data_IF_915820495126
#
_entry.id   IF_915820495126
#
_cell.length_a   1.000
_cell.length_b   1.000
_cell.length_c   1.000
_cell.angle_alpha   90.00
_cell.angle_beta   90.00
_cell.angle_gamma   90.00
#
_symmetry.space_group_name_H-M   'P 1'
#
loop_
_entity.id
_entity.type
_entity.pdbx_description
1 polymer ?
#
# COMPACT_ATOMS: atom_id res chain seq x y z
N UNK A 1 -10.80 -7.88 -10.59
CA UNK A 1 -11.31 -9.86 -10.89
C UNK A 1 -10.77 -10.85 -10.76
N UNK A 2 -9.38 -10.81 -11.01
CA UNK A 2 -8.52 -11.97 -11.00
C UNK A 2 -7.81 -12.14 -9.33
N UNK A 3 -7.77 -11.09 -8.96
CA UNK A 3 -7.27 -10.82 -7.50
C UNK A 3 -8.65 -11.41 -6.28
N UNK A 4 -9.96 -10.95 -6.80
CA UNK A 4 -10.89 -11.91 -5.96
C UNK A 4 -10.90 -12.88 -6.09
N UNK A 5 -10.53 -13.83 -7.29
CA UNK A 5 -10.36 -15.38 -7.95
C UNK A 5 -9.42 -15.75 -7.14
N UNK A 6 -8.45 -14.65 -7.09
CA UNK A 6 -7.20 -15.68 -5.83
C UNK A 6 -7.25 -15.62 -4.57
N UNK A 7 -7.96 -14.67 -3.92
CA UNK A 7 -8.42 -14.24 -2.61
C UNK A 7 -9.53 -15.63 -2.19
N UNK A 8 -10.64 -15.77 -3.01
CA UNK A 8 -11.62 -17.23 -3.14
C UNK A 8 -10.94 -18.19 -3.61
N UNK A 9 -9.45 -18.45 -4.10
CA UNK A 9 -9.62 -19.34 -4.07
C UNK A 9 -8.37 -20.01 -2.74
N UNK A 10 -7.46 -18.70 -2.31
CA UNK A 10 -7.12 -19.20 -0.65
C UNK A 10 -7.84 -19.44 0.27
N UNK A 11 -9.17 -18.85 0.48
CA UNK A 11 -10.15 -19.07 0.94
C UNK A 11 -10.75 -21.14 1.37
N UNK A 12 -11.00 -21.29 -0.28
CA UNK A 12 -11.64 -22.69 -0.80
C UNK A 12 -10.22 -23.58 0.18
N UNK A 13 -8.50 -23.12 -0.36
CA UNK A 13 -7.66 -24.06 0.39
C UNK A 13 -7.52 -24.62 1.45
N UNK A 14 -7.58 -23.39 2.15
CA UNK A 14 -7.90 -23.51 3.95
C UNK A 14 -8.81 -24.37 4.25
N UNK A 15 -10.09 -24.32 3.87
CA UNK A 15 -11.18 -24.86 4.05
C UNK A 15 -11.00 -26.53 4.01
N UNK A 16 -10.59 -26.58 2.96
CA UNK A 16 -10.70 -27.90 2.68
C UNK A 16 -9.39 -29.21 3.19
N UNK A 17 -8.21 -28.55 3.96
CA UNK A 17 -7.26 -28.61 4.60
C UNK A 17 -7.62 -29.16 5.78
N UNK A 18 -8.30 -28.31 6.42
CA UNK A 18 -8.25 -28.28 7.95
C UNK A 18 -9.32 -29.70 8.09
N UNK A 19 -8.46 -30.91 9.05
CA UNK A 19 -9.28 -31.73 9.89
C UNK A 19 -10.09 -31.24 10.77
N UNK A 20 -11.43 -31.31 11.13
CA UNK A 20 -11.98 -30.23 11.90
C UNK A 20 -11.98 -31.21 12.87
N UNK A 21 -12.07 -30.53 14.41
CA UNK A 21 -12.33 -31.04 15.41
C UNK A 21 -13.62 -31.20 15.96
N UNK A 22 -14.08 -31.70 16.57
CA UNK A 22 -15.40 -32.27 16.88
C UNK A 22 -16.13 -31.12 17.73
N UNK A 23 -15.25 -30.14 17.92
CA UNK A 23 -16.03 -28.75 18.30
C UNK A 23 -16.14 -27.68 17.84
N UNK A 24 -15.55 -27.55 16.43
CA UNK A 24 -15.32 -26.62 15.22
C UNK A 24 -16.65 -26.94 14.04
N UNK A 25 -17.14 -28.33 14.07
CA UNK A 25 -18.60 -28.53 14.07
C UNK A 25 -19.64 -28.15 14.32
N UNK A 26 -20.07 -27.89 15.55
CA UNK A 26 -21.19 -27.38 16.04
C UNK A 26 -21.39 -25.93 16.03
N UNK A 27 -20.53 -24.87 15.34
CA UNK A 27 -20.41 -23.17 14.92
C UNK A 27 -20.83 -23.68 13.62
N UNK A 28 -20.42 -24.21 12.74
CA UNK A 28 -21.11 -23.99 11.11
C UNK A 28 -19.91 -23.07 10.51
N UNK A 29 -18.72 -22.29 11.24
CA UNK A 29 -17.99 -21.27 11.21
C UNK A 29 -16.77 -21.85 10.16
N UNK A 30 -17.11 -20.92 9.00
CA UNK A 30 -15.58 -21.47 7.89
C UNK A 30 -14.38 -20.52 8.95
N UNK A 31 -13.50 -21.41 8.90
CA UNK A 31 -12.00 -20.26 9.64
C UNK A 31 -11.49 -20.15 8.37
N UNK A 32 -11.04 -19.21 8.29
CA UNK A 32 -10.11 -18.45 7.77
C UNK A 32 -9.34 -17.62 8.48
N UNK A 33 -8.08 -17.79 8.60
CA UNK A 33 -7.01 -16.92 9.19
C UNK A 33 -7.09 -15.32 9.24
N UNK A 34 -7.53 -14.20 9.73
CA UNK A 34 -7.59 -12.93 9.81
C UNK A 34 -6.76 -12.48 8.76
N UNK A 35 -6.81 -12.21 8.02
CA UNK A 35 -5.70 -11.51 7.05
C UNK A 35 -4.77 -11.72 6.42
N UNK A 36 -4.39 -13.03 6.96
CA UNK A 36 -3.44 -14.26 6.14
C UNK A 36 -3.02 -13.67 4.84
N UNK A 37 -3.99 -13.77 3.86
CA UNK A 37 -4.27 -13.13 2.58
C UNK A 37 -3.18 -11.84 2.25
N UNK A 38 -3.80 -10.59 2.93
CA UNK A 38 -3.62 -9.79 2.89
C UNK A 38 -2.24 -9.25 3.38
N UNK A 39 -1.35 -10.17 4.27
CA UNK A 39 -0.15 -9.63 4.92
C UNK A 39 0.00 -10.23 3.73
N UNK A 40 0.11 -11.69 3.61
CA UNK A 40 1.37 -11.85 1.99
C UNK A 40 1.17 -11.40 0.92
N UNK A 41 0.62 -10.44 0.51
CA UNK A 41 0.14 -9.34 -0.60
C UNK A 41 1.44 -8.23 0.14
N UNK A 42 0.97 -8.04 1.24
CA UNK A 42 1.97 -6.44 1.97
C UNK A 42 3.57 -7.16 2.09
N UNK A 43 3.94 -8.34 2.17
CA UNK A 43 4.89 -9.05 2.52
C UNK A 43 5.39 -9.05 1.24
N UNK A 44 4.72 -9.60 -0.46
CA UNK A 44 5.48 -9.66 -1.49
C UNK A 44 5.51 -7.85 -1.67
N UNK A 45 4.87 -7.04 -1.29
CA UNK A 45 5.64 -5.74 -1.95
C UNK A 45 6.14 -5.51 -1.28
N UNK A 46 6.31 -5.38 0.10
CA UNK A 46 7.73 -5.08 0.73
C UNK A 46 9.01 -5.79 0.13
N UNK A 47 8.72 -7.11 -0.75
CA UNK A 47 9.87 -8.31 -0.47
C UNK A 47 10.74 -7.57 -2.07
N UNK A 48 9.58 -7.40 -2.77
CA UNK A 48 9.75 -6.33 -4.14
C UNK A 48 10.70 -5.30 -4.16
N UNK A 49 10.68 -4.14 -2.71
CA UNK A 49 10.55 -3.09 -3.04
C UNK A 49 12.32 -2.91 -2.35
N UNK A 50 12.97 -3.84 -1.16
CA UNK A 50 14.26 -4.58 -0.90
C UNK A 50 14.73 -5.56 -1.27
N UNK A 51 14.22 -6.61 -2.13
CA UNK A 51 15.14 -7.13 -3.28
C UNK A 51 15.07 -6.59 -4.31
N UNK A 52 15.97 -5.98 -4.85
CA UNK A 52 16.28 -5.46 -6.49
C UNK A 52 16.52 -6.49 -7.44
N UNK A 53 16.68 -7.51 -7.19
CA UNK A 53 16.63 -9.08 -8.29
C UNK A 53 15.87 -8.98 -8.84
N UNK A 54 15.37 -8.45 -9.10
CA UNK A 54 13.92 -9.22 -10.03
C UNK A 54 12.58 -7.98 -10.16
N UNK A 55 12.07 -7.72 -11.52
CA UNK A 55 11.02 -6.45 -11.87
C UNK A 55 9.70 -7.14 -11.78
N UNK A 56 8.73 -7.06 -10.71
CA UNK A 56 7.42 -8.67 -11.59
C UNK A 56 6.66 -8.21 -11.94
N UNK A 57 6.07 -8.99 -12.31
CA UNK A 57 5.33 -9.20 -13.61
C UNK A 57 3.86 -8.07 -13.73
N UNK A 58 3.63 -8.20 -12.31
CA UNK A 58 2.38 -6.90 -12.36
C UNK A 58 2.58 -6.17 -10.86
N UNK A 59 2.71 -5.22 -10.33
CA UNK A 59 2.43 -4.49 -9.50
C UNK A 59 1.81 -5.08 -8.24
N UNK A 60 0.86 -5.67 -8.38
CA UNK A 60 0.01 -5.68 -7.01
C UNK A 60 -0.19 -7.58 -6.85
N UNK A 61 -0.09 -8.43 -8.24
CA UNK A 61 -0.38 -9.65 -8.01
C UNK A 61 1.04 -9.97 -8.02
N UNK A 62 1.15 -11.38 -6.86
CA UNK A 62 2.50 -11.87 -6.99
C UNK A 62 2.55 -12.88 -7.71
N UNK A 63 4.08 -12.24 -8.02
CA UNK A 63 4.75 -13.19 -9.06
C UNK A 63 6.10 -14.01 -8.44
N UNK A 64 5.89 -14.30 -7.75
CA UNK A 64 7.05 -14.53 -6.77
C UNK A 64 7.56 -16.42 -7.18
N UNK A 65 9.06 -16.40 -7.15
CA UNK A 65 9.39 -17.58 -6.80
C UNK A 65 9.01 -18.71 -5.48
N UNK A 66 8.92 -20.19 -5.85
CA UNK A 66 9.21 -20.46 -4.80
C UNK A 66 9.83 -21.11 -3.89
N UNK A 67 10.00 -21.28 -2.74
CA UNK A 67 11.12 -21.10 -1.41
C UNK A 67 11.48 -19.52 -1.12
N UNK A 68 10.53 -18.44 -1.49
CA UNK A 68 10.70 -16.62 -1.20
C UNK A 68 9.99 -16.46 0.14
N UNK A 69 10.79 -15.52 0.77
CA UNK A 69 10.45 -15.00 2.10
C UNK A 69 9.19 -15.00 2.79
N UNK A 70 8.23 -14.17 1.58
CA UNK A 70 6.92 -14.26 1.77
C UNK A 70 5.88 -15.45 2.19
N UNK A 71 6.45 -16.36 1.03
CA UNK A 71 6.32 -18.23 1.43
C UNK A 71 6.66 -18.67 2.37
N UNK A 72 7.65 -18.67 2.77
CA UNK A 72 8.21 -18.70 4.45
C UNK A 72 7.04 -18.28 5.48
N UNK A 73 6.57 -16.94 5.08
CA UNK A 73 6.10 -16.00 6.10
C UNK A 73 4.67 -16.67 6.61
N UNK A 74 3.83 -16.95 4.90
CA UNK A 74 2.25 -17.57 5.13
C UNK A 74 2.35 -18.30 5.51
N UNK A 75 3.19 -19.72 5.50
CA UNK A 75 3.45 -20.67 6.10
C UNK A 75 3.22 -20.49 7.62
N UNK A 76 4.16 -20.02 8.00
CA UNK A 76 4.30 -20.16 9.17
C UNK A 76 3.16 -19.28 10.18
N UNK A 77 2.50 -18.16 9.70
CA UNK A 77 0.76 -17.42 9.93
C UNK A 77 -0.01 -19.10 9.77
N UNK A 78 -0.13 -19.36 8.85
CA UNK A 78 -1.32 -20.73 8.76
C UNK A 78 -1.04 -21.23 9.82
N UNK A 79 0.56 -22.19 10.32
CA UNK A 79 0.33 -23.10 11.71
C UNK A 79 0.04 -21.92 12.72
N UNK A 80 1.03 -21.15 12.47
CA UNK A 80 0.16 -20.06 13.73
C UNK A 80 -1.73 -20.26 14.22
N UNK A 81 -2.53 -20.21 12.77
CA UNK A 81 -3.44 -20.50 13.15
C UNK A 81 -3.94 -21.94 13.27
N UNK A 82 -3.09 -22.88 13.23
CA UNK A 82 -3.33 -24.24 13.65
C UNK A 82 -3.97 -25.21 12.54
N UNK A 83 -3.18 -24.59 11.17
CA UNK A 83 -2.79 -25.86 10.44
C UNK A 83 -1.70 -26.28 10.54
N UNK A 84 -1.75 -28.01 10.13
CA UNK A 84 -0.71 -29.01 10.04
C UNK A 84 0.40 -28.45 8.93
N UNK A 85 1.85 -28.49 9.45
CA UNK A 85 2.85 -27.97 8.75
C UNK A 85 3.00 -28.41 7.27
N UNK A 86 2.85 -29.28 6.54
CA UNK A 86 2.60 -29.97 5.73
C UNK A 86 1.21 -29.19 5.03
N UNK A 87 0.32 -29.33 5.48
CA UNK A 87 -1.31 -28.94 4.69
C UNK A 87 -0.79 -27.14 4.59
N UNK A 88 -0.27 -26.29 5.47
CA UNK A 88 0.46 -25.15 5.64
C UNK A 88 1.23 -24.64 4.17
N UNK A 89 2.28 -25.71 4.14
CA UNK A 89 2.92 -26.02 3.09
C UNK A 89 2.53 -25.95 1.38
N UNK A 90 1.54 -27.23 1.41
CA UNK A 90 0.35 -27.39 0.56
C UNK A 90 -0.15 -26.13 -0.11
N UNK A 91 -0.89 -25.65 0.90
CA UNK A 91 -1.47 -24.29 0.81
C UNK A 91 -1.40 -22.85 -0.19
N UNK A 92 0.58 -22.79 0.56
CA UNK A 92 1.14 -22.00 0.41
C UNK A 92 1.92 -22.14 -1.12
N UNK A 93 2.23 -22.80 -1.51
CA UNK A 93 2.50 -23.60 -2.72
C UNK A 93 1.51 -23.76 -4.09
N UNK A 94 0.22 -24.13 -3.52
CA UNK A 94 -0.71 -23.83 -4.57
C UNK A 94 -1.28 -22.52 -4.85
N UNK A 95 -1.36 -21.08 -3.84
CA UNK A 95 -1.81 -20.14 -4.03
C UNK A 95 -0.74 -19.12 -4.89
N UNK A 96 0.72 -20.09 -4.80
CA UNK A 96 2.15 -19.16 -5.53
C UNK A 96 1.53 -19.71 -6.81
N UNK A 97 1.55 -20.21 -7.11
CA UNK A 97 1.55 -21.53 -8.22
C UNK A 97 0.00 -20.54 -9.12
N UNK A 98 -1.17 -20.52 -8.46
CA UNK A 98 -1.88 -19.85 -9.05
C UNK A 98 -1.42 -18.50 -9.32
N UNK A 99 -1.31 -17.85 -8.36
CA UNK A 99 -0.79 -16.13 -8.46
C UNK A 99 0.24 -15.62 -9.65
N UNK A 100 1.17 -17.15 -9.90
CA UNK A 100 2.36 -16.88 -10.59
C UNK A 100 1.65 -16.54 -11.95
N UNK A 101 0.53 -17.96 -11.96
CA UNK A 101 0.09 -17.77 -13.55
C UNK A 101 -1.34 -17.03 -13.63
N UNK A 102 -1.61 -16.18 -12.59
CA UNK A 102 -2.27 -15.05 -12.92
C UNK A 102 -1.89 -13.86 -13.63
N UNK A 103 -0.67 -13.73 -12.98
CA UNK A 103 0.25 -12.67 -13.35
C UNK A 103 0.37 -12.46 -14.53
N UNK A 104 1.11 -14.04 -15.05
CA UNK A 104 1.43 -14.30 -16.41
C UNK A 104 0.94 -13.96 -17.31
N UNK A 105 -0.91 -14.39 -17.01
CA UNK A 105 -2.02 -14.05 -17.83
C UNK A 105 -2.11 -12.82 -18.14
N UNK A 106 -1.73 -11.64 -17.43
CA UNK A 106 -1.92 -10.03 -16.92
C UNK A 106 -0.80 -9.68 -17.44
N UNK A 107 0.13 -10.25 -17.70
CA UNK A 107 1.06 -9.35 -18.70
C UNK A 107 1.07 -9.86 -19.97
N UNK A 108 0.84 -11.05 -20.42
CA UNK A 108 0.33 -11.29 -21.32
C UNK A 108 -0.73 -10.66 -22.31
N UNK A 109 -1.87 -10.20 -21.64
CA UNK A 109 -3.08 -9.36 -22.45
C UNK A 109 -2.45 -7.57 -22.15
N UNK A 110 -1.64 -7.03 -21.22
CA UNK A 110 -1.18 -5.57 -21.08
C UNK A 110 -0.78 -5.43 -22.73
N UNK A 111 -0.64 -6.40 -23.60
CA UNK A 111 -0.43 -5.80 -25.24
C UNK A 111 -1.44 -5.41 -26.17
N UNK A 112 -2.47 -6.08 -25.83
CA UNK A 112 -4.29 -5.93 -27.09
C UNK A 112 -5.19 -5.77 -26.11
N UNK A 113 -5.26 -4.32 -25.89
CA UNK A 113 -6.43 -3.79 -25.72
C UNK A 113 -7.07 -2.20 -26.06
N UNK A 114 -7.29 -2.19 -27.70
CA UNK A 114 -7.88 -0.17 -27.77
C UNK A 114 -8.77 -0.07 -26.73
N UNK A 115 -8.32 1.53 -26.13
CA UNK A 115 -8.82 2.38 -24.86
C UNK A 115 -10.56 2.35 -24.65
N UNK A 116 -10.99 1.49 -23.95
CA UNK A 116 -12.12 1.37 -23.54
C UNK A 116 -12.93 3.09 -22.74
N UNK A 117 -13.35 3.77 -23.80
CA UNK A 117 -14.37 4.74 -22.76
C UNK A 117 -14.83 4.92 -21.38
N UNK A 118 -14.29 5.50 -20.75
CA UNK A 118 -14.59 5.53 -19.28
C UNK A 118 -16.04 6.60 -19.30
N UNK A 119 -17.02 6.31 -18.22
CA UNK A 119 -18.05 6.84 -17.92
C UNK A 119 -18.53 7.70 -16.42
N UNK A 120 -18.64 8.67 -16.20
CA UNK A 120 -18.53 9.14 -14.84
C UNK A 120 -19.99 9.96 -14.45
N UNK A 121 -20.69 8.49 -13.40
CA UNK A 121 -21.98 9.36 -13.01
C UNK A 121 -21.81 10.35 -11.71
N UNK A 122 -22.33 11.81 -11.78
CA UNK A 122 -22.02 12.63 -10.92
C UNK A 122 -23.63 12.23 -9.88
N UNK A 123 -23.93 12.49 -8.59
CA UNK A 123 -24.86 12.68 -7.90
C UNK A 123 -26.05 13.65 -8.18
N UNK A 124 -26.87 13.62 -8.21
CA UNK A 124 -28.05 14.81 -8.60
C UNK A 124 -28.16 15.97 -7.52
N UNK A 125 -27.85 16.96 -8.10
CA UNK A 125 -27.72 18.27 -6.99
C UNK A 125 -29.05 18.16 -6.21
N UNK A 126 -30.40 17.92 -6.98
CA UNK A 126 -31.35 18.16 -6.61
C UNK A 126 -31.85 17.02 -5.32
N UNK A 127 -30.87 15.83 -4.69
CA UNK A 127 -31.29 14.71 -3.91
C UNK A 127 -30.97 15.25 -3.08
N UNK A 128 -31.52 15.78 -1.75
CA UNK A 128 -31.22 16.33 -0.69
C UNK A 128 -30.67 14.94 0.47
N UNK A 129 -30.48 13.86 0.00
CA UNK A 129 -30.35 12.73 0.92
C UNK A 129 -29.00 11.82 0.98
N UNK A 130 -28.11 12.42 2.07
CA UNK A 130 -27.12 11.92 2.76
C UNK A 130 -25.74 11.01 1.95
N UNK A 131 -25.63 11.13 0.72
CA UNK A 131 -24.39 10.06 0.22
C UNK A 131 -23.99 10.71 -1.17
N UNK A 132 -22.95 11.61 -1.16
CA UNK A 132 -22.70 12.54 -1.90
C UNK A 132 -21.63 11.75 -2.36
N UNK A 133 -21.65 10.07 -3.07
CA UNK A 133 -20.80 9.44 -3.64
C UNK A 133 -21.27 9.39 -5.48
N UNK A 134 -20.01 9.72 -5.90
CA UNK A 134 -19.55 9.77 -7.36
C UNK A 134 -19.60 8.44 -7.67
N UNK A 135 -19.92 8.20 -8.94
CA UNK A 135 -19.84 6.94 -9.61
C UNK A 135 -19.38 6.43 -10.65
N UNK A 136 -18.22 6.01 -10.93
CA UNK A 136 -17.28 5.35 -11.86
C UNK A 136 -17.27 4.18 -12.52
N UNK A 137 -17.75 4.20 -13.94
CA UNK A 137 -18.23 2.93 -14.80
C UNK A 137 -17.01 2.82 -16.10
N UNK A 138 -16.91 2.13 -16.78
CA UNK A 138 -16.41 1.84 -17.64
C UNK A 138 -17.14 1.33 -18.51
N UNK A 139 -17.74 1.93 -19.70
CA UNK A 139 -18.75 2.42 -20.70
C UNK A 139 -19.25 0.89 -21.16
N UNK A 140 -18.42 -0.28 -21.06
CA UNK A 140 -18.93 -1.59 -21.61
C UNK A 140 -19.90 -1.85 -20.85
N UNK A 141 -19.96 -1.79 -19.25
CA UNK A 141 -21.25 -2.49 -18.83
C UNK A 141 -22.34 -1.38 -17.56
N UNK A 142 -22.61 -0.17 -18.22
CA UNK A 142 -23.61 0.33 -17.69
C UNK A 142 -24.02 -0.09 -16.48
N UNK A 143 -23.50 -0.82 -15.39
CA UNK A 143 -23.88 -1.98 -14.78
C UNK A 143 -22.65 -2.12 -13.79
N UNK A 144 -22.75 -3.21 -12.94
CA UNK A 144 -21.64 -3.53 -12.44
C UNK A 144 -20.79 -4.35 -13.27
N UNK A 145 -19.23 -3.98 -12.62
CA UNK A 145 -18.81 -3.46 -11.72
C UNK A 145 -18.48 -1.75 -11.98
N UNK A 146 -19.23 -0.95 -10.99
CA UNK A 146 -18.74 0.30 -10.59
C UNK A 146 -17.73 0.82 -9.50
N UNK A 147 -17.05 1.94 -9.27
CA UNK A 147 -16.21 2.32 -8.14
C UNK A 147 -17.05 3.09 -7.81
N UNK A 148 -16.91 3.56 -6.60
CA UNK A 148 -17.68 4.87 -5.79
C UNK A 148 -16.60 5.81 -4.95
N UNK A 149 -16.73 6.72 -4.84
CA UNK A 149 -15.36 8.08 -4.28
C UNK A 149 -16.34 8.83 -3.38
N UNK A 150 -16.20 9.22 -2.27
CA UNK A 150 -16.92 10.67 -2.11
C UNK A 150 -17.01 11.80 -2.47
N UNK A 151 -17.67 12.07 -2.53
CA UNK A 151 -16.82 14.19 -3.33
C UNK A 151 -15.69 14.59 -2.33
N UNK A 152 -15.25 14.77 -1.44
CA UNK A 152 -14.50 15.17 -0.61
C UNK A 152 -13.52 14.65 -0.91
N UNK A 153 -13.00 13.63 -1.41
CA UNK A 153 -11.95 12.42 -1.78
C UNK A 153 -11.51 12.48 -3.36
N UNK A 154 -12.89 13.28 -4.32
CA UNK A 154 -12.69 13.75 -5.23
C UNK A 154 -12.48 14.66 -5.50
N UNK A 155 -12.68 15.97 -5.02
CA UNK A 155 -11.77 16.88 -4.97
C UNK A 155 -10.38 17.27 -4.53
N UNK A 156 -10.21 16.14 -3.58
CA UNK A 156 -8.79 16.49 -2.85
C UNK A 156 -8.21 15.74 -4.24
N UNK A 157 -8.50 14.78 -5.00
CA UNK A 157 -7.29 14.56 -5.59
C UNK A 157 -7.44 14.91 -7.14
N UNK A 158 -8.09 15.66 -7.27
CA UNK A 158 -8.30 16.54 -8.43
C UNK A 158 -7.35 17.63 -8.15
N UNK A 159 -7.27 18.34 -6.71
CA UNK A 159 -6.74 19.11 -6.13
C UNK A 159 -5.06 18.47 -6.37
N UNK A 160 -4.63 17.48 -6.14
CA UNK A 160 -3.69 16.79 -6.13
C UNK A 160 -2.75 16.84 -7.41
N UNK A 161 -3.95 16.26 -8.47
CA UNK A 161 -3.80 15.87 -9.85
C UNK A 161 -3.12 17.56 -10.79
N UNK A 162 -3.89 18.30 -10.04
CA UNK A 162 -4.13 19.45 -10.80
C UNK A 162 -2.72 20.16 -10.51
N UNK A 163 -2.33 20.37 -9.07
CA UNK A 163 -0.75 20.61 -8.67
C UNK A 163 -0.31 20.12 -8.99
N UNK A 164 0.33 18.60 -8.96
CA UNK A 164 1.22 17.76 -9.73
C UNK A 164 1.52 18.31 -11.44
N UNK A 165 0.57 18.51 -12.03
CA UNK A 165 0.61 18.43 -13.95
C UNK A 165 0.71 19.98 -14.20
N UNK A 166 0.50 20.86 -13.66
CA UNK A 166 1.32 22.18 -13.64
C UNK A 166 2.55 22.53 -12.99
N UNK A 167 3.19 21.15 -13.05
CA UNK A 167 5.37 21.13 -12.63
C UNK A 167 5.73 20.78 -13.79
N UNK A 168 5.35 20.66 -15.13
CA UNK A 168 5.98 20.15 -16.13
C UNK A 168 5.74 18.36 -16.58
N UNK A 169 4.70 17.90 -17.10
CA UNK A 169 5.04 16.74 -18.14
C UNK A 169 3.77 16.43 -18.92
N UNK A 170 4.06 16.01 -19.94
CA UNK A 170 3.12 16.18 -20.64
C UNK A 170 2.61 14.16 -21.17
N UNK A 171 1.99 13.36 -21.05
CA UNK A 171 1.58 12.09 -22.11
C UNK A 171 0.34 11.72 -21.58
N UNK A 172 -0.82 12.07 -22.12
CA UNK A 172 -2.06 10.94 -21.84
C UNK A 172 -3.16 10.68 -20.97
N UNK A 173 -2.22 11.28 -19.62
CA UNK A 173 -2.97 11.06 -18.09
C UNK A 173 -3.99 12.09 -18.14
N UNK A 174 -5.65 12.19 -18.60
CA UNK A 174 -6.35 12.05 -18.22
C UNK A 174 -6.91 11.84 -16.66
N UNK A 175 -7.26 13.10 -15.82
CA UNK A 175 -7.75 12.85 -14.60
C UNK A 175 -8.45 11.57 -14.37
N UNK A 176 -9.79 11.42 -15.08
CA UNK A 176 -10.66 10.84 -14.87
C UNK A 176 -9.88 9.16 -15.30
N UNK A 177 -8.75 9.18 -15.98
CA UNK A 177 -8.47 7.65 -16.29
C UNK A 177 -7.31 7.41 -15.00
N UNK A 178 -6.93 8.39 -14.49
CA UNK A 178 -6.16 8.15 -13.38
C UNK A 178 -6.64 8.11 -12.00
N UNK A 179 -7.77 8.98 -11.92
CA UNK A 179 -9.00 8.25 -11.08
C UNK A 179 -9.15 6.99 -10.99
N UNK A 180 -9.48 6.46 -12.09
CA UNK A 180 -10.14 5.23 -12.30
C UNK A 180 -9.03 4.28 -11.90
N UNK A 181 -8.13 4.40 -11.99
CA UNK A 181 -6.82 3.25 -12.09
C UNK A 181 -6.55 3.04 -10.45
N UNK A 182 -6.50 4.64 -10.35
CA UNK A 182 -5.99 4.30 -8.31
C UNK A 182 -7.60 3.85 -7.75
N UNK A 183 -8.97 3.90 -7.59
CA UNK A 183 -9.88 3.36 -7.82
C UNK A 183 -10.07 1.83 -7.72
N UNK A 184 -9.66 1.49 -8.76
CA UNK A 184 -9.53 0.11 -9.26
C UNK A 184 -8.38 -0.67 -8.16
N UNK A 185 -7.49 -0.08 -8.04
CA UNK A 185 -6.16 -0.56 -7.41
C UNK A 185 -5.77 -0.85 -6.14
N UNK A 186 -6.78 0.13 -5.49
CA UNK A 186 -6.71 0.36 -3.91
C UNK A 186 -7.96 -0.53 -3.81
N UNK A 187 -9.13 -0.75 -4.25
CA UNK A 187 -9.90 -1.51 -3.94
C UNK A 187 -9.62 -2.99 -4.32
N UNK A 188 -9.28 -3.37 -5.49
CA UNK A 188 -8.42 -4.28 -5.29
C UNK A 188 -7.59 -4.98 -4.35
N UNK A 189 -6.68 -4.29 -3.95
CA UNK A 189 -6.23 -4.10 -2.85
C UNK A 189 -6.72 -4.74 -1.21
N UNK A 190 -7.49 -4.17 -1.25
CA UNK A 190 -8.83 -4.48 0.17
C UNK A 190 -7.83 -3.91 1.20
N UNK A 191 -6.63 -3.22 1.57
CA UNK A 191 -6.21 -3.30 2.46
C UNK A 191 -6.73 -1.94 3.26
N UNK A 192 -7.86 -2.32 3.97
CA UNK A 192 -8.95 -1.45 4.63
C UNK A 192 -8.63 -1.48 6.00
N UNK A 193 -7.91 -0.66 7.24
CA UNK A 193 -7.84 -1.09 8.36
C UNK A 193 -6.17 -1.25 8.72
N UNK A 194 -5.36 -1.73 7.42
CA UNK A 194 -3.82 -1.39 7.97
C UNK A 194 -2.76 -0.81 8.40
N UNK A 195 -3.43 0.61 8.03
CA UNK A 195 -2.93 1.40 8.74
C UNK A 195 -3.24 2.74 9.47
N UNK A 196 -3.32 3.46 11.10
CA UNK A 196 -3.81 4.59 11.67
C UNK A 196 -4.28 5.52 10.34
N UNK A 197 -5.30 5.94 10.18
CA UNK A 197 -5.58 7.31 10.34
C UNK A 197 -4.72 8.55 10.97
N UNK A 198 -4.00 9.40 10.80
CA UNK A 198 -3.37 9.98 11.29
C UNK A 198 -4.48 12.00 11.19
N UNK A 199 -5.07 11.93 12.74
CA UNK A 199 -6.13 13.50 11.92
C UNK A 199 -5.09 14.37 11.59
N UNK A 200 -6.09 15.08 10.71
CA UNK A 200 -5.22 16.22 10.45
C UNK A 200 -5.11 17.41 11.41
N UNK A 201 -5.42 17.83 12.21
CA UNK A 201 -4.83 18.28 13.51
C UNK A 201 -3.32 18.06 14.03
N UNK A 202 -3.14 16.56 14.16
CA UNK A 202 -2.20 15.84 14.42
C UNK A 202 -0.65 16.33 13.17
N UNK A 203 -1.42 16.65 11.77
CA UNK A 203 -0.34 16.70 10.92
C UNK A 203 -0.82 18.45 11.14
N UNK A 204 -0.90 19.49 10.95
CA UNK A 204 -0.86 20.56 11.44
C UNK A 204 0.29 20.62 12.56
N UNK A 205 -0.09 20.31 13.81
CA UNK A 205 0.68 20.12 14.40
C UNK A 205 2.29 19.52 14.16
N UNK A 206 2.57 18.56 13.71
CA UNK A 206 4.17 18.18 12.55
C UNK A 206 4.84 19.18 11.79
N UNK A 207 3.84 19.73 10.73
CA UNK A 207 3.85 20.54 10.02
C UNK A 207 4.83 21.74 10.66
N UNK A 208 3.95 21.94 11.71
CA UNK A 208 4.00 23.66 12.49
C UNK A 208 5.31 23.30 13.34
N UNK A 209 5.48 22.39 14.03
CA UNK A 209 6.60 22.38 15.07
C UNK A 209 7.68 21.50 14.58
N UNK A 210 7.39 20.34 13.92
CA UNK A 210 8.70 19.22 13.06
C UNK A 210 8.74 19.85 11.89
N UNK A 211 8.37 21.08 11.27
CA UNK A 211 8.21 20.78 9.79
C UNK A 211 7.97 19.55 9.27
N UNK A 212 7.67 19.26 9.08
CA UNK A 212 7.05 17.94 8.81
C UNK A 212 6.49 17.97 7.43
N UNK A 213 6.38 17.68 6.40
CA UNK A 213 5.95 17.90 5.00
C UNK A 213 5.61 16.53 4.13
N UNK A 214 6.40 15.61 4.49
CA UNK A 214 6.71 14.47 3.60
C UNK A 214 6.00 13.39 4.70
N UNK A 215 4.79 12.46 4.11
CA UNK A 215 4.71 10.99 4.85
C UNK A 215 5.28 9.99 3.50
N UNK A 216 6.04 9.02 4.73
CA UNK A 216 7.02 7.83 4.06
C UNK A 216 5.10 6.74 3.44
N UNK A 217 4.39 6.78 3.93
CA UNK A 217 3.04 5.56 3.61
C UNK A 217 1.96 6.36 3.88
N UNK A 218 1.55 6.35 2.34
CA UNK A 218 0.27 6.83 2.14
C UNK A 218 -0.21 6.16 1.05
N UNK A 219 -1.27 6.96 0.61
CA UNK A 219 -1.81 7.08 -1.12
C UNK A 219 -2.72 8.04 -1.24
N UNK A 220 -3.11 8.27 -2.51
CA UNK A 220 -3.77 9.62 -2.99
C UNK A 220 -5.05 9.79 -2.09
N UNK A 221 -5.66 8.58 -1.50
CA UNK A 221 -6.77 8.98 -0.92
C UNK A 221 -6.71 9.43 0.67
N UNK A 222 -5.40 9.10 0.99
CA UNK A 222 -5.16 9.65 2.72
C UNK A 222 -3.93 10.36 3.09
N UNK A 223 -3.16 10.62 2.00
CA UNK A 223 -1.96 11.71 2.31
C UNK A 223 -2.62 12.80 2.46
N UNK A 224 -1.95 13.24 3.93
CA UNK A 224 -2.61 14.50 3.89
C UNK A 224 -2.20 15.69 2.96
N UNK A 225 -0.95 15.49 2.12
CA UNK A 225 -0.47 16.69 1.42
C UNK A 225 0.36 15.80 0.26
N UNK A 226 0.51 16.03 -0.80
CA UNK A 226 1.94 16.36 -1.78
C UNK A 226 3.15 17.02 -1.70
N UNK A 227 4.30 16.06 -1.07
CA UNK A 227 4.67 15.30 -1.89
C UNK A 227 4.23 13.72 -0.43
N UNK A 228 4.19 12.46 -1.13
CA UNK A 228 3.89 11.20 -0.43
C UNK A 228 4.57 10.26 -0.79
N UNK A 229 5.23 9.36 -0.30
CA UNK A 229 5.67 7.78 -0.11
C UNK A 229 4.47 7.28 -0.71
N UNK A 230 4.14 5.99 -1.58
CA UNK A 230 2.90 4.99 -2.21
C UNK A 230 3.52 3.83 -2.60
N UNK A 231 3.16 2.71 -2.42
CA UNK A 231 3.09 1.39 -2.56
C UNK A 231 3.32 1.70 -4.60
N UNK A 232 2.16 2.32 -5.07
CA UNK A 232 1.55 2.07 -6.49
C UNK A 232 2.53 3.36 -7.07
N UNK A 233 3.77 3.51 -7.31
CA UNK A 233 4.12 4.76 -8.19
C UNK A 233 3.82 4.67 -9.39
N UNK A 234 3.36 3.78 -9.95
CA UNK A 234 2.95 3.49 -11.68
C UNK A 234 1.16 4.19 -12.02
N UNK A 235 0.65 4.52 -11.10
CA UNK A 235 -0.60 5.29 -10.60
C UNK A 235 -0.58 6.32 -9.79
N UNK A 236 0.09 6.35 -9.05
CA UNK A 236 0.21 7.15 -7.53
C UNK A 236 0.56 8.71 -7.86
N UNK A 237 1.78 8.85 -8.67
CA UNK A 237 2.85 9.63 -9.31
C UNK A 237 1.93 10.54 -9.75
N UNK A 238 1.21 10.78 -10.18
CA UNK A 238 0.32 12.00 -11.01
C UNK A 238 -0.35 12.68 -9.67
N UNK A 239 -0.62 12.05 -8.65
CA UNK A 239 -1.46 12.34 -7.72
C UNK A 239 -0.01 13.12 -6.69
N UNK A 240 1.04 12.64 -6.82
CA UNK A 240 2.23 13.77 -5.83
C UNK A 240 2.83 12.34 -5.45
N UNK A 241 2.46 11.02 -5.64
CA UNK A 241 3.49 9.83 -4.72
C UNK A 241 4.84 10.22 -5.54
N UNK A 242 6.27 9.78 -4.51
CA UNK A 242 7.40 9.60 -5.16
C UNK A 242 7.85 8.54 -4.98
N UNK A 243 6.68 7.55 -4.94
CA UNK A 243 6.69 6.04 -4.85
C UNK A 243 7.24 5.25 -3.57
N UNK A 244 7.84 4.21 -3.87
CA UNK A 244 8.03 3.40 -2.47
C UNK A 244 9.03 3.88 -1.30
N UNK A 245 9.10 4.04 0.06
CA UNK A 245 9.96 4.63 1.02
C UNK A 245 11.23 3.85 1.03
N UNK A 246 11.20 2.38 0.98
CA UNK A 246 11.79 1.67 1.01
C UNK A 246 12.83 1.57 -0.26
N UNK A 247 12.68 2.15 -1.44
CA UNK A 247 13.57 2.49 -2.99
C UNK A 247 14.14 3.66 -2.79
N UNK A 248 13.32 4.72 -1.40
CA UNK A 248 14.31 6.26 -1.71
C UNK A 248 15.32 6.45 -1.47
N UNK A 249 16.42 6.76 -1.69
CA UNK A 249 17.44 7.33 -0.97
C UNK A 249 17.12 8.87 -0.43
N UNK A 250 18.21 9.33 0.49
CA UNK A 250 18.16 10.48 1.13
C UNK A 250 18.41 11.63 0.17
N UNK A 251 19.08 11.70 -0.75
CA UNK A 251 18.77 12.51 -1.64
C UNK A 251 17.43 12.77 -2.34
N UNK A 252 16.99 11.12 -2.42
CA UNK A 252 15.26 11.76 -3.59
C UNK A 252 14.29 12.34 -2.59
N UNK A 253 14.39 12.00 -0.96
CA UNK A 253 13.46 12.37 0.00
C UNK A 253 14.13 13.88 -0.12
N UNK A 254 14.79 14.32 0.09
CA UNK A 254 15.58 15.63 0.05
C UNK A 254 15.07 16.87 -1.18
N UNK A 255 14.59 16.02 -1.69
CA UNK A 255 14.30 16.63 -3.41
C UNK A 255 13.10 16.69 -3.46
N UNK A 256 12.53 16.08 -2.54
CA UNK A 256 10.72 16.21 -2.30
C UNK A 256 10.10 17.59 -1.03
N UNK A 257 11.24 18.03 -0.58
CA UNK A 257 10.84 18.78 0.41
C UNK A 257 10.55 20.03 -0.02
N UNK A 258 9.38 20.84 0.00
CA UNK A 258 9.07 22.28 -0.41
C UNK A 258 9.73 23.39 1.02
N UNK A 259 9.72 22.52 1.96
CA UNK A 259 10.69 24.01 3.32
C UNK A 259 11.84 24.27 2.51
N UNK A 260 11.73 26.03 1.85
CA UNK A 260 13.08 26.86 1.58
C UNK A 260 13.45 27.22 3.26
N UNK A 261 14.98 27.56 3.08
CA UNK A 261 15.38 27.28 4.14
C UNK A 261 16.52 28.89 4.21
N UNK A 262 16.29 29.34 4.85
CA UNK A 262 17.31 30.99 4.52
C UNK A 262 18.80 30.25 4.78
N UNK A 263 18.81 29.39 5.59
CA UNK A 263 20.04 28.45 5.63
C UNK A 263 20.40 27.28 5.78
N UNK A 264 21.34 26.61 5.25
CA UNK A 264 21.21 25.50 4.44
C UNK A 264 21.51 24.69 5.76
N UNK A 265 22.06 24.96 6.61
CA UNK A 265 22.52 24.50 8.34
C UNK A 265 21.59 24.18 9.15
N UNK A 266 20.22 25.16 9.22
CA UNK A 266 19.48 25.06 10.09
C UNK A 266 18.52 23.87 9.57
N UNK A 267 18.37 23.51 8.18
CA UNK A 267 17.52 22.79 7.59
C UNK A 267 17.33 21.36 8.28
N UNK A 268 16.02 21.23 8.93
CA UNK A 268 16.09 19.50 8.94
C UNK A 268 14.67 19.22 8.76
N UNK A 269 15.49 17.49 7.59
CA UNK A 269 14.45 17.05 6.92
C UNK A 269 13.29 16.61 7.40
N UNK A 270 12.40 16.67 7.64
CA UNK A 270 11.01 15.84 8.73
C UNK A 270 10.39 14.95 7.73
N UNK A 271 10.31 13.61 8.34
CA UNK A 271 9.36 12.83 7.29
C UNK A 271 8.74 12.17 8.63
N UNK A 272 6.81 12.02 8.30
CA UNK A 272 6.04 11.09 9.17
C UNK A 272 6.35 9.81 8.56
N UNK A 273 6.12 8.63 9.31
CA UNK A 273 6.63 7.57 9.40
C UNK A 273 5.45 6.59 9.74
N UNK A 274 3.74 6.20 9.34
CA UNK A 274 3.09 5.54 9.70
C UNK A 274 3.04 4.15 8.74
N UNK A 275 3.71 3.12 8.75
CA UNK A 275 3.76 2.23 8.26
C UNK A 275 2.79 1.17 7.88
N UNK A 276 2.38 0.63 7.53
CA UNK A 276 1.22 -0.95 7.60
C UNK A 276 1.48 -1.50 8.77
N UNK A 277 0.69 -2.42 9.38
CA UNK A 277 0.66 -3.26 10.29
C UNK A 277 0.97 -4.77 10.27
N UNK A 278 2.17 -4.61 9.36
CA UNK A 278 2.45 -6.20 9.24
C UNK A 278 3.61 -5.95 10.01
N UNK A 279 4.37 -7.11 10.51
CA UNK A 279 5.84 -7.20 11.11
C UNK A 279 6.57 -6.87 10.47
N UNK A 280 6.99 -7.49 9.11
CA UNK A 280 8.07 -7.37 8.39
C UNK A 280 8.71 -6.16 8.00
N UNK A 281 6.92 -5.41 7.76
CA UNK A 281 6.95 -3.78 7.18
C UNK A 281 7.27 -3.21 7.79
N UNK A 282 6.90 -3.22 8.98
CA UNK A 282 7.16 -2.04 10.47
C UNK A 282 8.76 -3.01 10.74
N UNK A 283 9.15 -3.60 10.97
CA UNK A 283 10.46 -4.10 11.02
C UNK A 283 11.37 -3.12 10.28
N UNK A 284 11.16 -3.59 8.75
CA UNK A 284 11.79 -3.20 7.65
C UNK A 284 12.05 -1.48 7.49
N UNK A 285 10.74 -0.87 8.23
CA UNK A 285 10.90 0.57 8.31
C UNK A 285 11.94 1.10 8.91
N UNK A 286 12.05 0.49 10.24
CA UNK A 286 13.30 0.37 11.23
C UNK A 286 14.41 0.70 10.74
N UNK A 287 14.85 -0.44 9.77
CA UNK A 287 16.07 -0.58 9.09
C UNK A 287 16.20 0.32 7.78
N UNK A 288 15.28 1.17 7.01
CA UNK A 288 15.18 1.73 6.49
C UNK A 288 15.63 3.25 6.49
N UNK A 289 14.60 3.74 8.05
CA UNK A 289 15.38 4.89 8.59
C UNK A 289 16.58 4.74 9.02
N UNK A 290 17.16 3.74 9.71
CA UNK A 290 18.56 3.79 10.70
C UNK A 290 19.11 3.83 9.24
N UNK A 291 19.47 3.19 8.20
CA UNK A 291 20.23 3.22 6.86
C UNK A 291 20.47 4.41 6.39
N UNK A 292 18.89 5.67 6.12
CA UNK A 292 18.81 6.82 5.91
C UNK A 292 19.13 7.77 7.26
N UNK A 293 19.34 7.62 8.38
CA UNK A 293 20.12 8.27 9.31
C UNK A 293 21.43 8.76 9.07
N UNK A 294 21.95 7.19 9.09
CA UNK A 294 23.62 6.86 8.96
C UNK A 294 24.55 7.09 8.01
N UNK A 295 23.32 7.36 6.64
CA UNK A 295 24.34 8.27 5.28
C UNK A 295 23.53 9.62 5.92
N UNK A 296 22.61 10.11 6.47
CA UNK A 296 22.86 11.39 7.08
C UNK A 296 23.90 11.97 8.04
N UNK A 297 24.28 11.30 8.65
CA UNK A 297 25.29 11.54 9.91
C UNK A 297 26.78 11.25 8.88
N UNK A 298 27.12 10.78 8.20
CA UNK A 298 28.18 10.88 7.47
C UNK A 298 28.04 12.26 6.52
N UNK A 299 27.03 12.58 6.13
CA UNK A 299 26.94 13.87 4.66
C UNK A 299 26.61 14.74 6.19
N UNK A 300 26.61 14.82 7.55
CA UNK A 300 25.96 16.09 8.47
C UNK A 300 24.84 16.81 7.85
N UNK A 301 24.10 16.00 7.21
CA UNK A 301 22.59 16.32 7.05
C UNK A 301 21.49 16.37 8.11
N UNK A 302 20.95 17.25 8.41
CA UNK A 302 19.88 16.89 9.79
C UNK A 302 18.78 16.44 9.54
N UNK A 303 18.47 14.70 9.47
CA UNK A 303 17.50 14.52 9.30
C UNK A 303 16.88 13.81 10.45
N UNK A 304 15.07 13.78 10.26
CA UNK A 304 14.24 13.00 11.56
C UNK A 304 13.33 12.45 10.87
N UNK A 305 12.73 11.10 11.74
CA UNK A 305 11.66 10.22 11.50
C UNK A 305 10.99 10.25 12.45
N UNK A 306 9.80 10.50 12.35
CA UNK A 306 8.19 10.59 13.15
C UNK A 306 7.71 9.96 12.94
N UNK A 307 7.96 8.49 14.04
CA UNK A 307 7.35 7.25 13.43
C UNK A 307 6.36 7.25 14.69
N UNK A 308 4.82 6.77 13.83
CA UNK A 308 3.58 6.71 14.48
C UNK A 308 3.40 5.38 14.45
N UNK A 309 2.88 4.47 15.32
CA UNK A 309 2.69 2.86 14.98
C UNK A 309 2.03 2.47 16.84
N UNK A 310 1.25 1.79 16.60
CA UNK A 310 0.47 0.96 17.93
C UNK A 310 2.08 0.73 18.98
N UNK A 311 1.67 0.84 20.43
CA UNK A 311 2.24 0.34 21.30
C UNK A 311 2.41 -1.18 21.58
N UNK A 312 2.94 -1.76 20.41
CA UNK A 312 3.14 -3.33 20.48
C UNK A 312 4.73 -4.03 21.36
N UNK A 313 4.77 -3.07 22.25
CA UNK A 313 6.48 -3.16 22.94
C UNK A 313 7.46 -4.47 22.88
N UNK A 314 6.31 -5.95 22.83
CA UNK A 314 6.65 -7.40 22.82
C UNK A 314 7.61 -7.66 21.05
N UNK A 315 7.04 -6.52 19.86
CA UNK A 315 6.91 -7.12 18.91
C UNK A 315 8.39 -6.42 18.20
N UNK A 316 9.19 -6.97 17.22
CA UNK A 316 10.76 -7.33 16.64
C UNK A 316 10.98 -5.34 16.11
N UNK A 317 10.15 -4.91 15.90
CA UNK A 317 9.64 -3.67 15.54
C UNK A 317 10.12 -2.60 16.82
N UNK A 318 9.49 -2.79 17.84
CA UNK A 318 9.18 -2.08 19.09
C UNK A 318 11.00 -1.89 19.65
N UNK A 319 11.08 -3.60 19.57
CA UNK A 319 12.77 -3.58 20.40
C UNK A 319 13.91 -3.15 19.38
N UNK A 320 13.93 -3.00 18.00
CA UNK A 320 14.43 -2.33 16.90
C UNK A 320 14.54 -1.06 17.39
N UNK A 321 13.31 -0.37 17.19
CA UNK A 321 13.19 1.56 17.81
C UNK A 321 14.14 1.46 19.42
N UNK A 322 13.42 0.85 20.23
CA UNK A 322 14.10 1.11 21.16
C UNK A 322 16.19 0.87 21.47
N UNK A 323 16.09 -0.09 20.61
CA UNK A 323 17.56 -0.03 20.80
C UNK A 323 18.60 0.74 19.63
N UNK A 324 17.38 1.83 18.63
CA UNK A 324 18.49 2.58 17.99
C UNK A 324 19.23 3.73 18.42
N UNK A 325 20.08 4.09 18.22
CA UNK A 325 21.48 4.84 18.70
C UNK A 325 20.47 6.19 18.14
N UNK A 326 19.80 6.18 17.39
CA UNK A 326 18.97 7.50 16.88
C UNK A 326 17.59 7.84 17.58
N UNK A 327 16.97 7.04 18.89
CA UNK A 327 16.19 7.16 18.78
C UNK A 327 15.39 8.55 19.98
#
# INVERSE_FOLDING_TARGET
RKMKKLRSYFHKLCQSSRSMSSEDKTSGQKYIPVLAFDKWIARHLLYNDIDNSHSPLDPLIPSIESHSEPQSLLIAELVHAHFETNNATEIAHQLIQKSVHISTELSNHFQLTSASKLIFKFPDKSSQQHHHKIRVFVNAFNSKPFFEISQSHYDKLQILFETRMNTSLSVNARFEVSLFRVLVRYETLGAHGSQAAFPASGFNFLRDGFKCELEAFASPFNAWNSPFGSVFHDIDSCFGSFGSFFKCTLNELMKQSTFSCERIDDKVYSIEVNPPFVNEVLLHTVYKIESLLKDADLRRIRARFLVIVPFWNETSMWKALESSKYK
#
